data_IF_402173804505
#
_entry.id   IF_402173804505
#
_cell.length_a   1.000
_cell.length_b   1.000
_cell.length_c   1.000
_cell.angle_alpha   90.00
_cell.angle_beta   90.00
_cell.angle_gamma   90.00
#
_symmetry.space_group_name_H-M   'P 1'
#
loop_
_entity.id
_entity.type
_entity.pdbx_description
1 polymer ?
#
# COMPACT_ATOMS: atom_id res chain seq x y z
N UNK A 1 10.95 16.98 12.73
CA UNK A 1 12.11 16.72 12.21
C UNK A 1 12.37 15.76 11.50
N UNK A 2 13.24 16.01 10.65
CA UNK A 2 13.74 14.43 9.66
C UNK A 2 14.99 13.87 10.20
N UNK A 3 15.01 12.90 10.40
CA UNK A 3 16.18 12.15 11.41
C UNK A 3 16.75 11.00 10.67
N UNK A 4 17.65 10.85 10.19
CA UNK A 4 18.71 10.62 9.12
C UNK A 4 19.31 9.11 9.85
N UNK A 5 19.05 7.98 9.72
CA UNK A 5 19.91 6.76 10.41
C UNK A 5 20.31 5.92 9.01
N UNK A 6 21.81 5.90 9.45
CA UNK A 6 22.55 5.25 8.07
C UNK A 6 22.71 3.80 8.56
N UNK A 7 22.39 2.48 7.63
CA UNK A 7 22.43 1.23 7.90
C UNK A 7 23.98 0.82 6.92
N UNK A 8 24.31 -0.30 7.83
CA UNK A 8 25.28 -0.94 7.30
C UNK A 8 25.10 -2.67 7.71
N UNK A 9 24.59 -3.08 5.82
CA UNK A 9 23.85 -4.40 5.30
C UNK A 9 25.41 -4.90 4.47
N UNK A 10 25.10 -6.32 4.62
CA UNK A 10 25.60 -7.12 3.40
C UNK A 10 25.01 -6.80 2.16
N UNK A 11 26.06 -7.46 1.26
CA UNK A 11 26.14 -7.08 -0.14
C UNK A 11 24.57 -7.93 -0.39
N UNK A 12 24.39 -9.28 -0.12
CA UNK A 12 22.75 -9.59 -0.45
C UNK A 12 21.46 -9.29 0.22
N UNK A 13 21.91 -8.58 1.74
CA UNK A 13 20.83 -7.69 1.79
C UNK A 13 20.35 -6.96 0.97
N UNK A 14 21.41 -6.13 0.58
CA UNK A 14 21.78 -4.85 -0.25
C UNK A 14 21.13 -5.41 -1.93
N UNK A 15 21.29 -6.21 -2.10
CA UNK A 15 20.67 -6.66 -3.54
C UNK A 15 19.06 -7.25 -3.47
N UNK A 16 18.95 -7.51 -2.12
CA UNK A 16 16.90 -8.05 -1.81
C UNK A 16 16.36 -6.92 -1.47
N UNK A 17 16.92 -6.12 -1.15
CA UNK A 17 16.27 -4.54 -0.69
C UNK A 17 16.12 -3.85 -2.01
N UNK A 18 17.12 -4.07 -2.80
CA UNK A 18 17.10 -3.70 -4.34
C UNK A 18 15.30 -4.01 -5.47
N UNK A 19 16.06 -5.13 -5.31
CA UNK A 19 14.71 -5.97 -6.17
C UNK A 19 13.18 -5.59 -5.46
N UNK A 20 13.21 -5.56 -4.35
CA UNK A 20 12.00 -5.11 -3.26
C UNK A 20 11.21 -3.64 -4.03
N UNK A 21 13.09 -2.55 -4.30
CA UNK A 21 12.48 -1.15 -4.44
C UNK A 21 11.75 -1.55 -5.85
N UNK A 22 12.01 -2.28 -6.64
CA UNK A 22 11.97 -2.12 -8.51
C UNK A 22 10.63 -2.91 -8.14
N UNK A 23 9.76 -4.07 -7.35
CA UNK A 23 8.63 -4.64 -7.50
C UNK A 23 8.01 -3.76 -6.96
N UNK A 24 7.65 -3.49 -5.85
CA UNK A 24 7.29 -2.14 -5.71
C UNK A 24 6.56 -0.41 -5.88
N UNK A 25 7.95 -0.34 -6.71
CA UNK A 25 7.56 1.18 -7.68
C UNK A 25 8.48 2.18 -6.29
N UNK A 26 8.72 1.69 -5.48
CA UNK A 26 9.29 2.37 -3.99
C UNK A 26 10.50 2.79 -4.09
N UNK A 27 10.96 3.78 -2.84
CA UNK A 27 12.62 3.85 -2.93
C UNK A 27 12.70 2.68 -1.71
N UNK A 28 14.14 2.39 -1.51
CA UNK A 28 14.63 1.36 -0.73
C UNK A 28 14.53 2.56 0.54
N UNK A 29 14.49 3.25 0.88
CA UNK A 29 13.93 3.90 2.10
C UNK A 29 12.91 3.88 2.50
N UNK A 30 11.84 3.62 1.78
CA UNK A 30 10.62 2.93 2.29
C UNK A 30 9.91 2.23 2.50
N UNK A 31 10.40 0.59 1.13
CA UNK A 31 10.50 -0.53 1.91
C UNK A 31 11.61 -0.86 3.30
N UNK A 32 12.69 -0.25 3.35
CA UNK A 32 12.98 -0.37 4.71
C UNK A 32 11.98 -0.04 5.85
N UNK A 33 11.68 1.11 5.74
CA UNK A 33 10.60 1.95 6.64
C UNK A 33 9.97 1.11 7.28
N UNK A 34 9.01 0.32 5.69
CA UNK A 34 7.58 -0.75 5.99
C UNK A 34 8.27 -1.96 6.47
N UNK A 35 9.27 -2.24 6.57
CA UNK A 35 9.89 -3.45 7.49
C UNK A 35 10.08 -3.09 8.80
N UNK A 36 10.41 -2.17 9.17
CA UNK A 36 10.82 -1.40 10.07
C UNK A 36 9.16 -1.81 11.05
N UNK A 37 8.74 -0.89 10.60
CA UNK A 37 7.50 -0.82 11.17
C UNK A 37 6.31 -1.89 10.98
N UNK A 38 6.25 -2.81 9.92
CA UNK A 38 5.84 -4.31 10.09
C UNK A 38 6.72 -5.26 11.46
N UNK A 39 8.13 -4.85 11.77
CA UNK A 39 8.56 -5.63 13.11
C UNK A 39 7.89 -5.25 13.76
N UNK A 40 8.07 -4.07 14.56
CA UNK A 40 7.97 -3.42 15.58
C UNK A 40 5.93 -3.55 15.84
N UNK A 41 5.46 -3.86 14.86
CA UNK A 41 3.84 -3.78 14.79
C UNK A 41 3.80 -5.32 15.59
N UNK A 42 4.55 -6.08 14.69
CA UNK A 42 4.63 -7.70 15.08
C UNK A 42 5.09 -8.15 16.43
N UNK A 43 5.51 -7.05 17.29
CA UNK A 43 6.39 -7.38 18.35
C UNK A 43 5.76 -6.27 19.49
N UNK A 44 4.43 -5.73 19.17
CA UNK A 44 3.99 -4.90 20.25
C UNK A 44 4.74 -3.57 20.15
N UNK A 45 5.54 -3.46 19.91
CA UNK A 45 6.18 -2.15 20.14
C UNK A 45 5.69 -0.58 19.20
N UNK A 46 4.88 -1.14 18.72
CA UNK A 46 4.35 0.00 17.98
C UNK A 46 3.19 -0.37 17.40
N UNK A 47 1.92 0.61 18.22
CA UNK A 47 0.71 -0.29 17.69
C UNK A 47 0.04 0.18 16.46
N UNK A 48 -0.97 -0.97 16.13
CA UNK A 48 -1.60 -0.70 14.45
C UNK A 48 -1.93 0.78 14.02
N UNK A 49 -2.02 1.19 12.55
CA UNK A 49 -2.28 1.93 12.15
C UNK A 49 -4.10 1.98 12.16
N UNK A 50 -4.90 2.64 12.98
CA UNK A 50 -6.22 3.21 13.07
C UNK A 50 -6.52 3.23 11.75
N UNK A 51 -6.84 2.60 10.75
CA UNK A 51 -7.14 2.50 9.31
C UNK A 51 -8.71 2.91 9.99
N UNK A 52 -9.17 4.70 9.05
CA UNK A 52 -10.49 4.81 9.27
C UNK A 52 -11.49 3.75 8.65
N UNK A 53 -11.72 2.97 8.97
CA UNK A 53 -12.53 1.89 8.35
C UNK A 53 -14.16 2.78 8.30
N UNK A 54 -13.78 3.29 6.52
CA UNK A 54 -15.27 4.11 6.03
C UNK A 54 -16.55 2.94 6.18
N UNK A 55 -17.43 2.78 6.67
CA UNK A 55 -18.57 1.85 6.63
C UNK A 55 -19.29 2.59 5.60
N UNK A 56 -19.20 2.21 4.19
CA UNK A 56 -19.85 2.61 3.22
C UNK A 56 -21.04 2.02 3.29
N UNK A 57 -22.12 2.53 3.85
CA UNK A 57 -23.36 1.61 3.72
C UNK A 57 -23.72 1.58 2.33
N UNK A 58 -23.72 0.60 1.64
CA UNK A 58 -24.28 0.12 0.37
C UNK A 58 -25.96 0.32 -0.18
N UNK A 59 -26.46 0.67 0.85
CA UNK A 59 -28.09 1.40 0.62
C UNK A 59 -28.06 2.91 0.25
N UNK A 60 -27.08 3.79 0.53
CA UNK A 60 -26.94 4.85 0.24
C UNK A 60 -26.13 5.55 -0.93
N UNK A 61 -25.82 4.57 -1.26
CA UNK A 61 -24.69 4.40 -2.99
C UNK A 61 -25.89 4.12 -3.86
N UNK A 62 -26.41 5.73 -4.47
CA UNK A 62 -27.06 5.59 -5.66
C UNK A 62 -26.19 5.55 -6.82
N UNK A 63 -26.43 4.26 -7.47
CA UNK A 63 -26.12 3.87 -8.48
C UNK A 63 -27.12 4.22 -9.83
N UNK A 64 -27.90 5.15 -9.83
CA UNK A 64 -28.99 4.91 -11.02
C UNK A 64 -28.06 5.42 -12.01
N UNK A 65 -26.67 6.66 -11.69
CA UNK A 65 -26.22 6.94 -13.08
C UNK A 65 -25.18 5.77 -13.91
N UNK A 66 -24.83 4.58 -13.05
CA UNK A 66 -23.76 3.68 -13.59
C UNK A 66 -24.07 3.47 -14.23
N UNK A 67 -25.66 3.42 -14.94
CA UNK A 67 -26.39 2.47 -15.92
C UNK A 67 -26.74 3.47 -17.10
N UNK A 68 -25.54 3.84 -17.39
CA UNK A 68 -25.90 4.88 -18.85
C UNK A 68 -24.24 4.12 -19.37
N UNK A 69 -23.84 2.82 -20.19
CA UNK A 69 -23.50 2.73 -21.83
C UNK A 69 -23.34 1.52 -21.93
N UNK A 70 -24.28 0.84 -22.91
CA UNK A 70 -24.14 0.28 -24.29
C UNK A 70 -25.30 -0.13 -24.61
N UNK A 71 -25.63 0.84 -25.65
CA UNK A 71 -26.65 0.29 -26.77
C UNK A 71 -26.18 -0.59 -27.26
N UNK A 72 -26.28 -2.09 -27.48
CA UNK A 72 -25.89 -3.03 -28.24
C UNK A 72 -27.35 -2.97 -29.26
N UNK A 73 -26.89 -2.19 -30.45
CA UNK A 73 -27.31 -2.35 -31.64
C UNK A 73 -26.97 -3.69 -32.01
N UNK A 74 -28.22 -4.71 -31.89
CA UNK A 74 -28.58 -5.39 -32.57
C UNK A 74 -28.88 -5.57 -34.13
N UNK A 75 -27.89 -5.56 -35.18
CA UNK A 75 -28.26 -4.97 -36.31
C UNK A 75 -28.82 -6.85 -37.06
N UNK A 76 -30.07 -6.74 -36.99
CA UNK A 76 -30.54 -7.31 -38.33
C UNK A 76 -30.41 -7.33 -39.43
#
# INVERSE_FOLDING_TARGET
MKTTINFRVTCDVKEQLEILSEEYDESISKVIRDIIIHNLRRRGLLEEEEREVFYINLSDLDLSEAVTNKNFKNDE
#
